data_IF_083847131663
#
_entry.id   IF_083847131663
#
_cell.length_a   1.000
_cell.length_b   1.000
_cell.length_c   1.000
_cell.angle_alpha   90.00
_cell.angle_beta   90.00
_cell.angle_gamma   90.00
#
_symmetry.space_group_name_H-M   'P 1'
#
loop_
_entity.id
_entity.type
_entity.pdbx_description
1 polymer ?
#
# COMPACT_ATOMS: atom_id res chain seq x y z
N UNK A 1 21.08 -4.41 5.91
CA UNK A 1 20.94 -3.63 4.68
C UNK A 1 20.74 -2.24 5.09
N UNK A 2 21.48 -1.13 4.54
CA UNK A 2 21.38 0.42 4.79
C UNK A 2 20.78 0.95 3.06
N UNK A 3 19.47 1.08 3.02
CA UNK A 3 19.16 2.36 1.85
C UNK A 3 19.44 3.95 2.04
N UNK A 4 19.77 4.19 1.21
CA UNK A 4 19.62 5.68 1.42
C UNK A 4 18.87 6.23 0.36
N UNK A 5 17.73 6.92 0.17
CA UNK A 5 17.22 7.53 -0.99
C UNK A 5 17.60 9.17 -1.25
N UNK A 6 17.56 10.12 -1.95
CA UNK A 6 17.54 11.40 -2.32
C UNK A 6 16.48 11.70 -3.28
N UNK A 7 15.70 12.79 -2.97
CA UNK A 7 14.91 13.12 -3.95
C UNK A 7 15.03 14.56 -4.07
N UNK A 8 14.51 14.96 -5.04
CA UNK A 8 14.63 16.27 -5.81
C UNK A 8 13.94 16.16 -7.07
N UNK A 9 12.57 17.18 -6.58
CA UNK A 9 11.46 17.15 -7.65
C UNK A 9 11.29 19.14 -7.55
N UNK A 10 10.94 19.12 -8.86
CA UNK A 10 10.27 21.15 -8.86
C UNK A 10 9.32 20.10 -10.09
N UNK A 11 8.17 20.97 -9.52
CA UNK A 11 6.62 21.08 -10.33
C UNK A 11 7.05 22.52 -10.76
N UNK A 12 6.93 22.49 -12.26
CA UNK A 12 6.69 23.74 -13.31
C UNK A 12 5.34 23.63 -13.88
N UNK A 13 4.62 24.06 -13.21
CA UNK A 13 2.89 24.00 -13.56
C UNK A 13 2.92 25.46 -14.64
N UNK A 14 2.28 25.09 -15.95
CA UNK A 14 1.43 26.55 -16.55
C UNK A 14 0.77 25.54 -17.06
N UNK A 15 -0.85 24.88 -16.58
CA UNK A 15 -2.00 24.08 -16.75
C UNK A 15 -2.45 25.25 -17.68
N UNK A 16 -2.53 25.02 -19.13
CA UNK A 16 -3.20 25.20 -20.12
C UNK A 16 -4.27 23.81 -19.91
N UNK A 17 -5.04 23.75 -18.94
CA UNK A 17 -6.30 22.37 -19.50
C UNK A 17 -7.20 22.52 -20.29
N UNK A 18 -7.81 21.79 -20.59
CA UNK A 18 -9.49 22.00 -21.84
C UNK A 18 -10.17 22.97 -20.95
N UNK A 19 -10.29 23.40 -19.56
CA UNK A 19 -10.90 24.17 -18.72
C UNK A 19 -10.79 25.20 -19.23
N UNK A 20 -10.87 25.93 -19.60
CA UNK A 20 -10.46 27.80 -19.12
C UNK A 20 -11.99 28.12 -18.78
N UNK A 21 -12.09 28.39 -17.60
CA UNK A 21 -13.41 28.62 -16.30
C UNK A 21 -13.04 29.69 -16.06
N UNK A 22 -12.61 31.45 -16.77
CA UNK A 22 -12.55 32.28 -16.34
C UNK A 22 -10.85 33.08 -15.91
N UNK A 23 -10.76 33.94 -15.02
CA UNK A 23 -9.48 34.43 -15.24
C UNK A 23 -8.51 34.36 -14.14
N UNK A 24 -8.35 33.26 -13.28
CA UNK A 24 -7.87 32.75 -12.18
C UNK A 24 -7.07 30.87 -12.47
N UNK A 25 -6.94 30.60 -13.94
CA UNK A 25 -6.36 29.03 -13.76
C UNK A 25 -5.21 29.84 -14.09
N UNK A 26 -3.94 29.64 -13.57
CA UNK A 26 -2.76 30.06 -13.67
C UNK A 26 -1.86 29.30 -12.49
N UNK A 27 -0.15 30.05 -12.98
CA UNK A 27 0.28 29.53 -12.21
C UNK A 27 0.56 30.41 -10.60
N UNK A 28 0.74 29.97 -9.46
CA UNK A 28 1.09 30.65 -8.07
C UNK A 28 2.24 31.88 -8.43
N UNK A 29 2.35 32.89 -8.47
CA UNK A 29 3.40 33.68 -8.93
C UNK A 29 3.86 34.68 -7.37
N UNK A 30 2.93 34.81 -6.33
CA UNK A 30 2.94 35.19 -4.95
C UNK A 30 2.96 34.25 -3.78
N UNK A 31 3.40 32.95 -4.19
CA UNK A 31 3.20 31.71 -3.27
C UNK A 31 1.87 31.52 -1.94
N UNK A 32 1.03 32.41 -2.46
CA UNK A 32 0.10 31.96 -1.75
C UNK A 32 -0.57 30.23 -1.54
N UNK A 33 -0.22 29.53 -2.58
CA UNK A 33 -1.12 28.40 -2.85
C UNK A 33 -1.66 28.31 -4.26
N UNK A 34 -2.36 29.75 -4.26
CA UNK A 34 -3.77 29.89 -5.16
C UNK A 34 -2.74 29.97 -6.92
N UNK A 35 -3.95 29.89 -8.14
CA UNK A 35 -3.51 30.21 -9.38
C UNK A 35 -3.71 31.86 -9.70
N UNK A 36 -2.68 32.35 -9.83
CA UNK A 36 -2.69 33.71 -10.49
C UNK A 36 -3.00 34.12 -11.91
N UNK A 37 -3.46 34.94 -12.20
CA UNK A 37 -3.82 35.11 -13.79
C UNK A 37 -3.34 36.83 -13.89
N UNK A 38 -2.63 36.94 -14.32
CA UNK A 38 -2.27 38.14 -14.45
C UNK A 38 -0.98 38.50 -15.61
N UNK A 39 -1.28 39.16 -16.65
CA UNK A 39 -0.55 39.55 -17.29
C UNK A 39 0.75 38.67 -17.54
N UNK A 40 0.34 37.57 -19.13
CA UNK A 40 2.15 37.24 -19.81
C UNK A 40 3.01 36.38 -18.05
N UNK A 41 2.42 35.38 -17.57
CA UNK A 41 2.35 33.92 -16.38
C UNK A 41 3.95 34.15 -16.67
N UNK A 42 4.09 34.24 -15.71
CA UNK A 42 5.68 33.64 -15.14
C UNK A 42 5.11 32.21 -14.02
N UNK A 43 5.34 31.15 -13.82
CA UNK A 43 5.08 29.97 -12.86
C UNK A 43 5.90 29.81 -12.15
N UNK A 44 5.71 29.69 -10.52
CA UNK A 44 6.39 29.56 -9.86
C UNK A 44 7.25 28.30 -9.39
N UNK A 45 7.98 28.12 -10.11
CA UNK A 45 8.97 26.72 -9.45
C UNK A 45 8.81 26.51 -7.99
N UNK A 46 7.70 24.95 -8.09
CA UNK A 46 7.82 24.29 -6.60
C UNK A 46 9.49 23.37 -6.52
N UNK A 47 10.48 23.90 -6.13
CA UNK A 47 11.36 22.46 -5.98
C UNK A 47 11.13 22.22 -4.65
N UNK A 48 11.59 20.98 -4.16
CA UNK A 48 11.68 20.39 -3.21
C UNK A 48 12.66 19.18 -2.98
N UNK A 49 13.09 18.87 -1.97
CA UNK A 49 14.03 18.26 -1.92
C UNK A 49 14.23 16.97 -0.38
N UNK A 50 13.87 15.40 -0.95
CA UNK A 50 13.43 14.95 0.52
C UNK A 50 15.00 13.95 0.50
N UNK A 51 15.48 13.79 1.85
CA UNK A 51 16.54 12.83 1.97
C UNK A 51 16.52 11.58 3.25
N UNK A 52 16.40 10.80 3.11
CA UNK A 52 16.22 9.70 4.05
C UNK A 52 17.04 8.28 3.93
N UNK A 53 17.32 7.63 5.21
CA UNK A 53 18.18 6.75 5.12
C UNK A 53 17.05 5.53 6.00
N UNK A 54 17.03 4.20 5.30
CA UNK A 54 15.89 3.42 5.58
C UNK A 54 16.42 2.01 5.97
N UNK A 55 16.80 1.51 7.04
CA UNK A 55 17.28 0.27 7.68
C UNK A 55 16.83 -0.91 7.00
N UNK A 56 17.39 -1.49 7.07
CA UNK A 56 16.61 -3.42 6.72
C UNK A 56 17.63 -4.26 7.74
N UNK A 57 17.07 -4.61 8.67
CA UNK A 57 17.88 -5.71 9.36
C UNK A 57 16.78 -7.06 9.34
N UNK A 58 17.83 -7.99 9.11
CA UNK A 58 18.08 -9.52 8.94
C UNK A 58 18.66 -10.37 9.68
N UNK A 59 17.82 -11.20 10.93
CA UNK A 59 18.48 -11.95 11.70
C UNK A 59 18.02 -13.42 10.93
N UNK A 60 19.27 -14.41 10.44
CA UNK A 60 18.47 -15.85 10.61
C UNK A 60 19.41 -16.90 11.42
N UNK A 61 18.69 -17.62 11.50
CA UNK A 61 19.30 -18.60 12.75
C UNK A 61 18.77 -20.33 12.19
N UNK A 62 19.54 -21.19 12.04
CA UNK A 62 19.21 -22.57 11.35
C UNK A 62 19.45 -23.17 12.63
N UNK A 63 19.14 -24.08 13.50
CA UNK A 63 19.58 -25.27 14.24
C UNK A 63 19.64 -26.43 14.12
N UNK A 64 19.24 -26.35 12.63
CA UNK A 64 19.67 -27.98 12.10
C UNK A 64 19.62 -27.68 10.54
N UNK A 65 19.76 -28.95 9.62
CA UNK A 65 19.51 -28.77 8.44
C UNK A 65 17.97 -28.60 7.72
N UNK A 66 16.98 -29.14 8.55
CA UNK A 66 15.69 -28.60 8.61
C UNK A 66 14.47 -27.12 8.88
N UNK A 67 15.30 -26.79 9.80
CA UNK A 67 14.55 -25.70 10.34
C UNK A 67 15.04 -24.35 10.33
N UNK A 68 14.94 -23.55 9.93
CA UNK A 68 15.14 -21.68 9.21
C UNK A 68 14.44 -20.69 10.43
N UNK A 69 14.90 -20.12 11.22
CA UNK A 69 13.77 -18.99 12.10
C UNK A 69 14.68 -17.72 11.73
N UNK A 70 13.80 -17.08 11.42
CA UNK A 70 13.91 -15.47 10.46
C UNK A 70 13.27 -14.50 11.76
N UNK A 71 13.85 -13.30 11.74
CA UNK A 71 13.28 -12.02 11.42
C UNK A 71 13.67 -11.14 10.56
N UNK A 72 12.68 -10.09 10.22
CA UNK A 72 13.01 -9.22 9.72
C UNK A 72 12.27 -7.83 10.09
N UNK A 73 13.25 -6.72 9.86
CA UNK A 73 12.84 -5.55 10.13
C UNK A 73 13.27 -4.47 8.97
N UNK A 74 12.48 -3.88 8.67
CA UNK A 74 12.52 -2.88 6.98
C UNK A 74 11.46 -2.08 6.95
N UNK A 75 12.10 -0.43 6.47
CA UNK A 75 11.36 0.48 6.35
C UNK A 75 11.01 0.46 5.10
N UNK A 76 9.76 0.94 3.84
CA UNK A 76 9.53 1.20 2.92
C UNK A 76 9.14 2.82 2.83
N UNK A 77 9.12 3.36 1.60
CA UNK A 77 8.43 4.72 1.44
C UNK A 77 7.62 5.41 -0.06
N UNK A 78 6.88 5.85 -0.33
CA UNK A 78 6.43 6.78 -1.29
C UNK A 78 6.52 7.79 -1.37
N UNK A 79 7.72 8.45 -2.31
CA UNK A 79 8.34 9.74 -2.27
C UNK A 79 7.25 10.82 -2.01
N UNK A 80 7.36 12.16 -1.64
CA UNK A 80 6.52 13.23 -1.79
C UNK A 80 6.59 14.01 -3.15
N UNK A 81 5.96 15.01 -3.38
CA UNK A 81 6.06 15.53 -4.71
C UNK A 81 4.75 16.61 -4.54
N UNK A 82 4.86 17.50 -5.28
CA UNK A 82 4.02 19.28 -5.33
C UNK A 82 2.37 18.71 -6.00
N UNK A 83 1.91 19.66 -5.55
CA UNK A 83 0.48 19.47 -6.10
C UNK A 83 0.00 20.91 -7.33
N UNK A 84 -0.45 20.59 -8.01
CA UNK A 84 -0.54 21.95 -8.66
C UNK A 84 -1.45 22.82 -7.91
N UNK A 85 -1.45 24.68 -8.52
CA UNK A 85 -2.31 25.68 -7.59
C UNK A 85 -3.69 25.02 -7.50
N UNK A 86 -4.18 25.61 -6.00
CA UNK A 86 -5.74 25.56 -6.09
C UNK A 86 -6.32 26.32 -6.47
N UNK A 87 -7.34 26.12 -7.51
CA UNK A 87 -8.22 27.25 -8.48
C UNK A 87 -8.91 27.88 -7.17
N UNK A 88 -9.05 29.35 -7.34
CA UNK A 88 -9.53 29.90 -6.86
C UNK A 88 -11.25 29.67 -6.36
N UNK A 89 -12.43 28.96 -7.29
CA UNK A 89 -13.25 28.16 -7.25
C UNK A 89 -13.37 27.35 -6.17
N UNK A 90 -12.69 26.57 -5.67
CA UNK A 90 -12.11 25.57 -4.74
C UNK A 90 -12.00 26.14 -3.15
N UNK A 91 -11.85 27.55 -2.98
CA UNK A 91 -11.29 27.70 -2.09
C UNK A 91 -12.23 28.03 -0.99
N UNK A 92 -13.43 28.05 -1.27
CA UNK A 92 -14.69 27.63 -0.15
C UNK A 92 -15.21 25.93 -0.07
N UNK A 93 -14.21 25.12 -0.75
CA UNK A 93 -14.81 23.82 -0.64
C UNK A 93 -14.16 23.42 0.73
N UNK A 94 -14.95 22.84 1.94
CA UNK A 94 -14.74 22.40 2.98
C UNK A 94 -13.01 20.93 2.90
N UNK A 95 -13.46 20.44 2.00
CA UNK A 95 -12.55 19.31 1.49
C UNK A 95 -11.04 20.24 1.00
N UNK A 96 -11.01 21.00 0.06
CA UNK A 96 -9.95 21.84 0.07
C UNK A 96 -9.25 22.74 1.04
N UNK A 97 -9.60 22.50 2.65
CA UNK A 97 -8.70 23.29 3.61
C UNK A 97 -7.98 22.03 4.46
N UNK A 98 -7.78 20.73 3.48
CA UNK A 98 -6.26 20.49 3.57
C UNK A 98 -5.70 20.40 2.48
N UNK A 99 -5.62 21.14 1.49
CA UNK A 99 -4.81 21.33 0.49
C UNK A 99 -3.69 22.26 0.95
N UNK A 100 -2.45 21.09 0.58
CA UNK A 100 -0.80 21.73 0.60
C UNK A 100 -0.33 21.88 -0.87
N UNK A 101 0.34 22.71 -0.76
CA UNK A 101 1.51 22.60 -2.50
C UNK A 101 2.63 21.81 -2.67
N UNK A 102 2.79 21.42 -1.37
CA UNK A 102 3.58 20.15 -1.14
C UNK A 102 3.32 18.84 0.05
N UNK A 103 3.36 17.84 -0.77
CA UNK A 103 2.77 16.49 0.17
C UNK A 103 4.52 16.13 0.30
N UNK A 104 4.86 15.68 1.60
CA UNK A 104 6.11 14.42 1.97
C UNK A 104 5.93 13.36 1.44
N UNK A 105 6.55 12.19 1.28
CA UNK A 105 7.28 10.87 1.95
C UNK A 105 6.43 10.11 3.16
N UNK A 106 5.58 9.35 2.57
CA UNK A 106 5.15 8.34 3.58
C UNK A 106 6.27 7.21 3.79
N UNK A 107 5.71 6.53 5.61
CA UNK A 107 6.72 5.95 5.61
C UNK A 107 6.15 4.64 6.14
N UNK A 108 6.20 3.53 5.76
CA UNK A 108 6.16 1.91 6.05
C UNK A 108 7.06 1.14 6.70
N UNK A 109 6.57 1.06 8.12
CA UNK A 109 7.76 0.44 9.09
C UNK A 109 7.31 -1.64 9.31
N UNK A 110 7.71 -2.12 8.38
CA UNK A 110 7.53 -3.35 8.58
C UNK A 110 8.27 -4.72 9.38
N UNK A 111 8.05 -5.11 10.26
CA UNK A 111 8.24 -6.18 11.01
C UNK A 111 7.78 -7.28 10.74
N UNK A 112 8.54 -8.34 10.47
CA UNK A 112 8.38 -9.86 10.18
C UNK A 112 9.15 -11.24 10.91
N UNK A 113 8.21 -11.62 11.48
CA UNK A 113 8.79 -13.11 12.24
C UNK A 113 8.39 -14.34 11.76
N UNK A 114 9.37 -15.59 11.52
CA UNK A 114 9.10 -16.78 10.71
C UNK A 114 9.62 -17.77 10.85
N UNK A 115 9.53 -18.46 10.50
CA UNK A 115 9.88 -20.06 10.10
C UNK A 115 9.87 -20.77 8.99
N UNK A 116 11.01 -21.56 8.70
CA UNK A 116 10.59 -22.58 7.25
C UNK A 116 11.24 -23.79 8.26
N UNK A 117 10.43 -24.74 7.81
CA UNK A 117 10.90 -26.14 8.36
C UNK A 117 10.62 -27.00 6.75
N UNK A 118 11.64 -27.42 6.84
CA UNK A 118 11.54 -28.79 5.41
C UNK A 118 12.05 -29.98 5.91
N UNK A 119 11.67 -30.79 5.13
CA UNK A 119 12.08 -32.48 5.48
C UNK A 119 11.88 -33.15 4.21
N UNK A 120 11.87 -34.68 4.13
CA UNK A 120 11.69 -35.19 2.68
C UNK A 120 9.68 -35.19 2.93
N UNK A 121 9.02 -34.89 2.40
CA UNK A 121 7.72 -34.75 1.93
C UNK A 121 7.41 -34.02 3.01
N UNK A 122 7.67 -33.00 3.47
CA UNK A 122 6.86 -31.88 4.17
C UNK A 122 7.95 -30.62 4.28
N UNK A 123 7.18 -29.65 3.29
CA UNK A 123 7.16 -28.25 3.40
C UNK A 123 6.49 -27.01 4.41
N UNK A 124 6.68 -26.17 5.07
CA UNK A 124 6.34 -25.67 5.91
C UNK A 124 6.72 -24.18 6.33
N UNK A 125 6.22 -23.25 6.04
CA UNK A 125 6.34 -21.50 5.94
C UNK A 125 5.33 -20.96 6.90
N UNK A 126 5.74 -20.51 8.00
CA UNK A 126 4.98 -19.60 8.46
C UNK A 126 5.71 -18.24 8.57
N UNK A 127 4.89 -17.30 8.24
CA UNK A 127 5.22 -15.92 8.81
C UNK A 127 4.48 -15.19 9.75
N UNK A 128 4.75 -14.24 10.76
CA UNK A 128 3.81 -13.08 11.29
C UNK A 128 4.46 -12.21 10.86
N UNK A 129 3.35 -11.01 10.40
CA UNK A 129 3.95 -9.52 10.25
C UNK A 129 3.07 -8.61 10.56
N UNK A 130 3.51 -7.23 11.12
CA UNK A 130 2.81 -5.98 11.28
C UNK A 130 3.50 -4.84 10.57
N UNK A 131 2.71 -4.10 9.60
CA UNK A 131 3.38 -3.73 9.32
C UNK A 131 2.30 -2.02 9.39
N UNK A 132 3.25 -0.72 9.96
CA UNK A 132 2.92 0.76 10.67
C UNK A 132 2.60 1.45 9.22
N UNK A 133 1.73 2.15 8.47
CA UNK A 133 2.41 3.07 7.58
C UNK A 133 1.94 4.24 8.17
N UNK A 134 2.49 5.40 7.80
CA UNK A 134 2.30 6.58 8.77
C UNK A 134 2.59 7.40 7.66
N UNK A 135 1.69 8.91 7.72
CA UNK A 135 1.85 9.85 6.70
C UNK A 135 1.39 9.48 5.31
N UNK A 136 0.32 9.06 5.21
CA UNK A 136 -0.14 8.19 4.25
C UNK A 136 -0.61 9.45 3.30
N UNK A 137 -0.04 9.10 2.25
CA UNK A 137 -0.40 10.26 1.05
C UNK A 137 -1.77 10.00 0.47
N UNK A 138 -2.63 10.38 1.04
CA UNK A 138 -4.06 10.25 0.45
C UNK A 138 -4.13 11.87 -0.51
N UNK A 139 -4.94 11.14 -1.50
CA UNK A 139 -5.85 11.43 -2.76
C UNK A 139 -7.47 12.15 -2.92
N UNK A 140 -7.76 13.36 -2.61
CA UNK A 140 -8.87 14.03 -2.18
C UNK A 140 -9.16 14.63 -3.76
N UNK A 141 -10.65 14.23 -4.15
CA UNK A 141 -10.95 14.91 -5.09
C UNK A 141 -12.64 15.58 -4.95
N UNK A 142 -12.41 17.18 -3.86
CA UNK A 142 -13.42 17.85 -3.93
C UNK A 142 -14.71 18.21 -4.85
N UNK A 143 -15.69 18.81 -4.12
CA UNK A 143 -16.25 18.55 -4.56
C UNK A 143 -16.65 20.02 -6.20
N UNK A 144 -15.89 20.80 -5.78
CA UNK A 144 -15.13 21.77 -6.44
C UNK A 144 -14.29 20.95 -8.31
N UNK A 145 -14.19 19.77 -8.02
CA UNK A 145 -13.42 18.98 -8.99
C UNK A 145 -12.04 18.96 -8.92
N UNK A 146 -11.06 19.55 -8.62
CA UNK A 146 -9.56 19.89 -8.18
C UNK A 146 -9.17 18.25 -6.83
N UNK A 147 -8.72 18.32 -8.39
CA UNK A 147 -7.86 16.77 -7.20
C UNK A 147 -6.76 16.95 -6.87
N UNK A 148 -6.23 16.72 -5.55
CA UNK A 148 -4.78 16.91 -4.93
C UNK A 148 -4.78 15.95 -3.71
N UNK A 149 -3.54 15.55 -3.31
CA UNK A 149 -2.57 14.60 -2.56
C UNK A 149 -1.82 15.42 -1.41
N UNK A 150 -2.38 14.94 -0.46
CA UNK A 150 -1.87 15.56 1.19
C UNK A 150 -1.61 14.67 1.77
N UNK A 151 -0.82 14.71 3.25
CA UNK A 151 -0.52 13.76 4.03
C UNK A 151 -1.26 13.88 5.33
N UNK A 152 -2.21 12.96 5.15
CA UNK A 152 -2.93 12.72 6.76
C UNK A 152 -3.60 11.61 7.01
N UNK A 153 -3.44 10.41 6.99
CA UNK A 153 -3.38 8.82 7.30
C UNK A 153 -2.28 8.01 8.07
N UNK A 154 -2.75 7.26 8.92
CA UNK A 154 -1.66 6.35 9.26
C UNK A 154 -2.88 4.98 9.96
N UNK A 155 -2.03 3.82 9.41
CA UNK A 155 -2.87 2.82 9.56
C UNK A 155 -1.51 1.41 9.75
N UNK A 156 -2.62 0.59 10.22
CA UNK A 156 -1.93 -0.64 10.95
C UNK A 156 -2.11 -2.07 10.14
N UNK A 157 -1.30 -2.36 9.68
CA UNK A 157 -1.65 -3.97 8.80
C UNK A 157 -1.06 -5.18 9.59
N UNK A 158 -1.75 -6.14 10.22
CA UNK A 158 -0.65 -7.53 10.99
C UNK A 158 -1.22 -8.46 10.62
N UNK A 159 -1.19 -9.87 10.32
CA UNK A 159 -1.20 -10.70 10.01
C UNK A 159 -0.68 -12.14 9.78
N UNK A 160 -0.50 -12.98 9.38
CA UNK A 160 -0.03 -14.65 9.10
C UNK A 160 0.12 -15.18 7.70
N UNK A 161 1.01 -14.87 7.19
CA UNK A 161 1.08 -16.32 5.98
C UNK A 161 1.76 -17.60 6.13
N UNK A 162 0.76 -18.62 5.55
CA UNK A 162 1.40 -20.20 5.60
C UNK A 162 1.01 -20.85 4.33
N UNK A 163 2.28 -21.46 4.46
CA UNK A 163 2.32 -22.06 2.94
C UNK A 163 2.59 -23.78 2.91
N UNK A 164 2.03 -24.48 3.25
CA UNK A 164 2.43 -25.88 3.30
C UNK A 164 2.28 -26.77 2.50
N UNK A 165 3.37 -27.38 1.65
CA UNK A 165 2.98 -29.00 1.03
C UNK A 165 3.04 -30.11 1.68
N UNK A 166 2.24 -31.16 1.54
CA UNK A 166 2.78 -32.42 2.20
C UNK A 166 2.40 -33.47 0.82
N UNK A 167 3.51 -34.66 0.64
CA UNK A 167 3.50 -35.85 0.42
C UNK A 167 2.70 -36.62 1.59
N UNK A 168 1.86 -37.19 0.94
CA UNK A 168 0.66 -37.84 1.40
C UNK A 168 0.84 -39.87 1.32
N UNK A 169 1.85 -40.13 0.18
CA UNK A 169 2.30 -41.24 -0.46
C UNK A 169 1.42 -41.57 -1.03
N UNK A 170 1.84 -42.34 -2.24
CA UNK A 170 1.24 -43.11 -3.11
C UNK A 170 0.60 -41.91 -4.51
N UNK A 171 1.82 -41.27 -4.61
CA UNK A 171 1.59 -40.15 -5.12
C UNK A 171 0.62 -39.13 -5.43
N UNK A 172 0.55 -38.81 -4.18
CA UNK A 172 -0.95 -37.86 -3.37
C UNK A 172 -0.07 -37.04 -2.79
N UNK A 173 -0.24 -35.39 -3.43
CA UNK A 173 0.67 -34.05 -2.95
C UNK A 173 -0.85 -33.55 -2.50
N UNK A 174 -0.67 -33.16 -1.12
CA UNK A 174 -1.47 -31.82 -0.44
C UNK A 174 -1.01 -30.70 -0.46
N UNK A 175 -0.94 -29.14 -0.99
CA UNK A 175 -0.99 -28.09 -0.86
C UNK A 175 -2.02 -27.25 -0.48
N UNK A 176 -1.48 -26.15 0.42
CA UNK A 176 -2.26 -25.14 1.21
C UNK A 176 -1.30 -23.93 1.16
N UNK A 177 -2.03 -22.74 1.01
CA UNK A 177 -1.00 -21.84 0.81
C UNK A 177 -2.18 -20.54 1.44
N UNK A 178 -1.88 -19.64 2.16
CA UNK A 178 -2.98 -18.96 3.20
C UNK A 178 -2.55 -17.85 3.58
N UNK A 179 -2.95 -16.31 3.67
CA UNK A 179 -2.99 -15.08 4.55
C UNK A 179 -4.03 -14.99 5.20
N UNK A 180 -3.96 -14.38 6.25
CA UNK A 180 -4.65 -14.27 6.90
C UNK A 180 -4.47 -12.73 7.85
N UNK A 181 -5.03 -11.67 7.68
CA UNK A 181 -4.65 -10.16 8.13
C UNK A 181 -5.82 -9.46 8.18
N UNK A 182 -5.33 -8.47 9.60
CA UNK A 182 -6.64 -7.38 9.43
C UNK A 182 -5.40 -5.90 8.96
N UNK A 183 -6.14 -4.82 8.53
CA UNK A 183 -5.50 -3.96 8.01
C UNK A 183 -7.05 -2.35 8.81
N UNK A 184 -6.51 -1.39 9.45
CA UNK A 184 -7.14 -0.54 10.03
C UNK A 184 -6.34 0.55 10.23
N UNK A 185 -7.07 1.26 9.64
CA UNK A 185 -6.68 3.02 10.23
C UNK A 185 -6.35 3.02 11.49
N UNK A 186 -5.53 3.84 12.23
CA UNK A 186 -5.30 4.28 13.60
C UNK A 186 -5.36 5.19 13.69
N UNK A 187 -5.37 5.99 13.12
CA UNK A 187 -6.18 7.69 13.26
C UNK A 187 -7.29 8.25 12.51
N UNK A 188 -8.64 8.63 12.93
CA UNK A 188 -9.66 9.15 12.16
C UNK A 188 -9.19 9.92 10.51
N UNK A 189 -10.29 9.60 9.64
CA UNK A 189 -10.01 10.46 8.32
C UNK A 189 -11.42 10.59 8.08
N UNK A 190 -11.42 12.06 8.23
CA UNK A 190 -12.93 12.84 8.27
C UNK A 190 -13.19 13.00 6.96
N UNK A 191 -12.30 13.04 5.99
CA UNK A 191 -12.76 13.15 4.51
C UNK A 191 -13.69 11.70 4.07
N UNK A 192 -13.35 11.09 4.58
CA UNK A 192 -13.47 9.22 4.26
C UNK A 192 -14.91 8.96 5.44
N UNK A 193 -15.02 9.74 6.28
CA UNK A 193 -15.88 9.18 7.30
C UNK A 193 -15.23 8.28 7.83
N UNK A 194 -14.25 7.91 8.11
CA UNK A 194 -13.70 6.35 8.82
C UNK A 194 -13.60 7.41 10.34
N UNK A 195 -13.33 6.45 11.30
CA UNK A 195 -12.70 6.87 12.61
C UNK A 195 -11.64 5.62 13.02
N UNK A 196 -11.11 5.76 14.03
CA UNK A 196 -9.67 4.57 14.26
C UNK A 196 -10.62 3.33 14.52
N UNK A 197 -9.62 2.44 13.90
CA UNK A 197 -9.93 1.18 14.07
C UNK A 197 -11.10 0.57 12.35
N UNK A 198 -11.18 1.33 12.04
CA UNK A 198 -12.03 1.11 10.75
C UNK A 198 -11.47 0.77 9.69
N UNK A 199 -11.74 -0.55 9.49
CA UNK A 199 -10.80 -1.39 8.47
C UNK A 199 -10.50 -0.79 6.72
N UNK A 200 -9.49 -0.85 6.55
CA UNK A 200 -8.49 0.17 4.98
C UNK A 200 -9.64 -1.11 3.74
N UNK A 201 -10.18 -0.16 3.38
CA UNK A 201 -10.67 -0.59 1.63
C UNK A 201 -10.00 -1.59 0.65
N UNK A 202 -10.35 -2.17 0.24
CA UNK A 202 -9.81 -2.96 -0.54
C UNK A 202 -9.19 -3.83 0.13
N UNK A 203 -8.77 -3.98 1.35
CA UNK A 203 -8.05 -5.32 2.28
C UNK A 203 -9.23 -6.79 2.41
N UNK A 204 -8.68 -7.32 2.17
CA UNK A 204 -9.40 -9.01 2.32
C UNK A 204 -8.18 -9.25 3.94
N UNK A 205 -9.59 -10.01 4.87
CA UNK A 205 -9.25 -10.28 5.83
C UNK A 205 -8.78 -11.73 6.16
N UNK A 206 -8.99 -12.52 5.03
CA UNK A 206 -8.70 -14.32 4.54
C UNK A 206 -8.65 -14.13 3.18
N UNK A 207 -7.22 -15.00 2.71
CA UNK A 207 -7.34 -16.02 1.57
C UNK A 207 -6.63 -17.11 1.66
N UNK A 208 -7.51 -17.82 0.92
CA UNK A 208 -6.49 -19.02 0.68
C UNK A 208 -6.37 -19.74 -0.01
N UNK A 209 -5.97 -21.30 -0.46
CA UNK A 209 -5.75 -22.08 -1.85
C UNK A 209 -5.32 -23.02 -0.78
N UNK A 210 -6.29 -24.48 -1.27
CA UNK A 210 -5.86 -25.94 -0.81
C UNK A 210 -5.74 -26.45 -2.58
N UNK A 211 -4.97 -27.07 -2.55
CA UNK A 211 -4.54 -28.09 -3.31
C UNK A 211 -4.22 -29.55 -3.40
N UNK A 212 -5.17 -30.58 -4.00
CA UNK A 212 -4.60 -32.10 -3.83
C UNK A 212 -4.43 -32.04 -5.71
N UNK A 213 -3.23 -33.00 -5.23
CA UNK A 213 -2.38 -33.84 -6.51
C UNK A 213 -2.23 -34.74 -6.97
N UNK A 214 -2.66 -35.82 -7.54
CA UNK A 214 -2.40 -37.10 -7.57
C UNK A 214 -1.96 -37.17 -9.25
N UNK A 215 -0.48 -38.07 -9.03
CA UNK A 215 0.47 -38.40 -10.17
C UNK A 215 0.19 -40.14 -10.25
N UNK A 216 0.39 -40.59 -11.64
CA UNK A 216 0.13 -41.75 -12.15
C UNK A 216 0.78 -41.71 -12.86
N UNK A 217 0.46 -42.81 -14.12
CA UNK A 217 0.54 -43.21 -15.75
C UNK A 217 -0.52 -44.43 -15.52
N UNK A 218 -0.46 -43.70 -17.37
CA UNK A 218 -1.58 -44.50 -18.33
C UNK A 218 -1.06 -44.88 -19.57
N UNK A 219 -0.88 -46.32 -19.42
CA UNK A 219 -0.65 -46.65 -20.38
C UNK A 219 1.65 -46.49 -21.15
N UNK A 220 1.29 -46.06 -19.77
CA UNK A 220 3.13 -46.02 -19.55
C UNK A 220 3.71 -44.55 -19.74
N UNK A 221 2.52 -43.87 -19.75
CA UNK A 221 2.91 -42.06 -20.30
C UNK A 221 2.53 -41.29 -18.86
N UNK A 222 3.13 -40.59 -18.16
CA UNK A 222 3.00 -40.16 -17.19
C UNK A 222 1.31 -39.47 -17.19
N UNK A 223 0.86 -38.79 -16.60
CA UNK A 223 -0.99 -38.19 -16.01
C UNK A 223 -0.75 -38.00 -14.46
N UNK A 224 -1.24 -36.56 -14.60
CA UNK A 224 -1.74 -36.43 -13.48
C UNK A 224 -3.13 -35.62 -13.58
N UNK A 225 -3.92 -35.35 -12.30
CA UNK A 225 -5.03 -34.81 -11.54
C UNK A 225 -4.63 -34.34 -10.79
N UNK A 226 -5.35 -32.58 -11.24
CA UNK A 226 -5.43 -31.66 -9.36
C UNK A 226 -6.63 -30.80 -9.51
N UNK A 227 -7.05 -31.05 -8.08
CA UNK A 227 -8.44 -30.06 -7.92
C UNK A 227 -7.56 -28.73 -6.94
N UNK A 228 -8.20 -27.54 -7.06
CA UNK A 228 -7.71 -26.34 -5.55
C UNK A 228 -9.13 -26.25 -6.10
N UNK A 229 -9.09 -25.54 -4.49
CA UNK A 229 -10.06 -24.93 -3.62
C UNK A 229 -9.14 -23.22 -3.15
N UNK A 230 -9.88 -22.58 -4.05
CA UNK A 230 -9.60 -20.97 -3.54
C UNK A 230 -10.83 -20.36 -3.34
N UNK A 231 -10.58 -19.54 -1.73
CA UNK A 231 -11.22 -18.98 -0.78
C UNK A 231 -10.94 -17.04 -1.06
N UNK A 232 -11.89 -16.10 -0.87
CA UNK A 232 -11.46 -14.99 -0.53
C UNK A 232 -12.24 -14.66 0.83
N UNK A 233 -11.83 -13.81 1.46
CA UNK A 233 -12.64 -12.78 2.16
C UNK A 233 -13.70 -11.84 1.59
N UNK A 234 -14.29 -11.24 2.41
CA UNK A 234 -14.80 -9.97 1.96
C UNK A 234 -14.02 -8.67 1.84
N UNK A 235 -13.92 -8.52 1.20
CA UNK A 235 -13.52 -6.76 1.35
C UNK A 235 -14.59 -5.44 0.92
N UNK A 236 -14.10 -4.55 0.99
CA UNK A 236 -15.15 -3.62 0.87
C UNK A 236 -14.30 -2.76 0.20
N UNK A 237 -14.85 -1.55 -0.88
CA UNK A 237 -14.54 -0.71 -1.90
C UNK A 237 -14.22 0.77 -0.88
N UNK A 238 -15.13 1.34 0.08
CA UNK A 238 -14.72 2.22 0.75
C UNK A 238 -14.88 1.77 2.41
N UNK A 239 -14.89 3.13 3.13
CA UNK A 239 -15.12 2.78 4.55
C UNK A 239 -16.63 2.83 4.93
N UNK A 240 -17.29 3.87 4.31
CA UNK A 240 -18.89 3.78 4.34
C UNK A 240 -19.56 1.94 4.28
N UNK A 241 -18.93 1.08 3.68
CA UNK A 241 -19.31 0.23 3.12
C UNK A 241 -19.24 -0.99 4.97
N UNK A 242 -17.91 -0.47 5.13
CA UNK A 242 -17.77 -1.35 6.88
C UNK A 242 -18.59 -1.18 7.61
N UNK A 243 -19.01 0.67 7.92
CA UNK A 243 -19.95 0.22 8.91
C UNK A 243 -21.48 -0.16 9.37
N UNK A 244 -21.55 -1.17 7.42
CA UNK A 244 -23.16 -1.21 7.72
C UNK A 244 -23.29 -3.08 8.29
N UNK A 245 -22.43 -3.71 9.08
CA UNK A 245 -22.70 -4.87 9.31
C UNK A 245 -22.55 -4.84 11.16
#
# INVERSE_FOLDING_TARGET
>A
GLRRYMLDDSYRGSEFGLFYVGDNFGCDNDGDGRGDFADGVTCTELAGAEADTRPKFTATYTPNDNLTLFAVQSAGYRPGGNNAALPYFCENDPEAASFERRYTSDNAENTEFGFKYRQPGLSLNATYFNIDWQDIQIGIAPACGWSFTYNGGQAETSGMEIDFSYDLGNNLYLDFAGAFMSAETTVPLPSFGAEAGDRLPGTVESQFNVGLAYETSVMNYPAFARVDLLSYGESYATFAESENM
#
